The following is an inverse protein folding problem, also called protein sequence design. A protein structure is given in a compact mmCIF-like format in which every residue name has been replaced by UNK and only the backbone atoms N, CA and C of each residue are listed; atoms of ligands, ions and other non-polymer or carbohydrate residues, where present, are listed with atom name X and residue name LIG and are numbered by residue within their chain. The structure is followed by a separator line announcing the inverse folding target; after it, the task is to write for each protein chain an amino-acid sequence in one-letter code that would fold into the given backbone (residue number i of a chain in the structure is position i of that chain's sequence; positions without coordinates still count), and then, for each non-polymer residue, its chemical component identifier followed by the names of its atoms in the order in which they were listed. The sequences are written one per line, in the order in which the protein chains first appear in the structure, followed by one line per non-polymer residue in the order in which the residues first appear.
data_IF_484174448538
#
_entry.id   IF_484174448538
#
_cell.length_a   1.000
_cell.length_b   1.000
_cell.length_c   1.000
_cell.angle_alpha   90.00
_cell.angle_beta   90.00
_cell.angle_gamma   90.00
#
_symmetry.space_group_name_H-M   'P 1'
#
loop_
_entity.id
_entity.type
_entity.pdbx_description
1 polymer ?
#
# COMPACT_ATOMS: atom_id res chain seq x y z
N UNK A 1 1.87 35.71 -11.10
CA UNK A 1 1.67 34.44 -11.93
C UNK A 1 1.81 33.31 -10.95
N UNK A 2 1.00 32.58 -10.15
CA UNK A 2 1.47 31.08 -9.67
C UNK A 2 2.16 30.35 -10.74
N UNK A 3 2.64 29.64 -10.82
CA UNK A 3 3.66 28.32 -11.61
C UNK A 3 2.97 27.41 -10.83
N UNK A 4 2.82 26.41 -11.98
CA UNK A 4 2.60 25.37 -12.01
C UNK A 4 3.38 24.49 -10.95
N UNK A 5 4.79 24.54 -10.88
CA UNK A 5 5.81 24.07 -10.00
C UNK A 5 5.52 24.48 -8.34
N UNK A 6 5.01 26.49 -7.96
CA UNK A 6 4.73 26.11 -7.19
C UNK A 6 3.53 25.73 -6.38
N UNK A 7 2.62 25.36 -7.44
CA UNK A 7 1.26 24.70 -7.27
C UNK A 7 1.78 23.13 -6.62
N UNK A 8 2.39 22.40 -7.06
CA UNK A 8 2.89 21.10 -7.11
C UNK A 8 3.72 21.10 -6.02
N UNK A 9 4.77 21.96 -5.16
CA UNK A 9 5.23 22.14 -4.18
C UNK A 9 4.61 22.13 -3.07
N UNK A 10 3.38 22.77 -3.27
CA UNK A 10 1.98 23.34 -2.24
C UNK A 10 1.49 21.92 -1.74
N UNK A 11 1.44 21.17 -3.34
CA UNK A 11 0.53 19.86 -2.70
C UNK A 11 1.08 18.80 -2.68
N UNK A 12 3.00 18.67 -2.56
CA UNK A 12 3.97 17.57 -1.99
C UNK A 12 4.10 17.85 -0.39
N UNK A 13 4.03 18.97 -0.21
CA UNK A 13 3.87 19.73 1.33
C UNK A 13 2.97 19.38 1.87
N UNK A 14 1.83 18.83 1.38
CA UNK A 14 0.44 19.04 2.28
C UNK A 14 0.59 17.52 3.16
N UNK A 15 0.21 17.60 4.12
CA UNK A 15 -0.05 15.82 4.67
C UNK A 15 -1.03 15.12 3.97
N UNK A 16 -0.57 14.43 3.79
CA UNK A 16 -1.05 12.72 3.23
C UNK A 16 -1.76 11.68 3.74
N UNK A 17 -2.85 11.97 3.98
CA UNK A 17 -4.07 11.27 4.90
C UNK A 17 -3.77 9.71 4.54
N UNK A 18 -2.76 9.35 4.08
CA UNK A 18 -2.36 7.97 3.48
C UNK A 18 -1.85 7.04 4.83
N UNK A 19 -2.49 6.05 5.24
CA UNK A 19 -2.23 5.08 6.16
C UNK A 19 -1.67 3.48 6.01
N UNK A 20 -0.64 2.76 6.16
CA UNK A 20 -0.41 1.65 5.62
C UNK A 20 -1.85 0.71 6.62
N UNK A 21 -2.38 -0.37 6.00
CA UNK A 21 -3.40 -1.12 6.66
C UNK A 21 -2.92 -2.34 7.74
N UNK A 22 -3.38 -2.05 8.84
CA UNK A 22 -3.01 -2.30 10.23
C UNK A 22 -2.83 -3.98 10.15
N UNK A 23 -4.15 -4.43 9.36
CA UNK A 23 -4.34 -6.02 9.37
C UNK A 23 -2.93 -6.75 8.32
N UNK A 24 -2.25 -5.86 7.73
CA UNK A 24 -1.40 -6.60 6.63
C UNK A 24 -0.04 -7.19 7.73
N UNK A 25 -0.10 -8.37 7.65
CA UNK A 25 1.08 -8.93 8.25
C UNK A 25 2.59 -9.21 7.11
N UNK A 26 3.49 -8.79 7.80
CA UNK A 26 4.61 -8.87 6.62
C UNK A 26 5.80 -9.66 7.31
N UNK A 27 6.30 -10.47 6.53
CA UNK A 27 7.52 -11.49 7.01
C UNK A 27 9.00 -10.94 5.81
N UNK A 28 9.85 -11.01 6.54
CA UNK A 28 11.36 -10.95 5.46
C UNK A 28 11.58 -12.42 4.88
N UNK A 29 12.12 -12.35 4.18
CA UNK A 29 12.30 -13.67 3.42
C UNK A 29 13.94 -13.41 2.49
N UNK A 30 15.12 -14.26 2.85
CA UNK A 30 16.56 -14.03 2.43
C UNK A 30 16.49 -15.10 1.44
N UNK A 31 16.74 -14.77 -0.07
CA UNK A 31 16.94 -15.72 -0.86
C UNK A 31 17.48 -15.31 -2.15
N UNK A 32 18.49 -16.16 -2.29
CA UNK A 32 19.71 -15.73 -3.18
C UNK A 32 20.30 -14.66 -3.06
N UNK A 33 20.71 -14.65 -1.67
CA UNK A 33 21.65 -13.88 -1.22
C UNK A 33 20.80 -12.28 -0.90
N UNK A 34 19.91 -12.08 -1.51
CA UNK A 34 18.60 -11.07 -1.36
C UNK A 34 17.68 -11.10 -0.32
N UNK A 35 17.59 -9.89 0.16
CA UNK A 35 16.31 -10.02 1.27
C UNK A 35 14.92 -9.52 0.48
N UNK A 36 13.99 -10.02 0.73
CA UNK A 36 13.01 -9.63 0.47
C UNK A 36 11.43 -9.26 1.47
N UNK A 37 10.71 -8.30 1.92
CA UNK A 37 9.34 -8.46 2.60
C UNK A 37 8.27 -8.68 1.52
N UNK A 38 7.81 -10.01 2.25
CA UNK A 38 6.34 -10.86 1.99
C UNK A 38 5.44 -10.13 2.54
N UNK A 39 4.82 -9.13 2.17
CA UNK A 39 3.42 -9.02 2.96
C UNK A 39 2.10 -9.67 2.21
N UNK A 40 1.70 -10.24 3.62
CA UNK A 40 0.32 -11.13 3.54
C UNK A 40 -0.93 -10.23 3.37
N UNK A 41 -1.95 -9.84 2.28
CA UNK A 41 -3.23 -9.03 2.30
C UNK A 41 -4.67 -10.44 2.72
N UNK A 42 -4.49 -10.49 4.07
CA UNK A 42 -5.57 -11.31 4.83
C UNK A 42 -7.20 -11.42 4.06
N UNK A 43 -7.28 -10.46 3.78
CA UNK A 43 -8.56 -9.96 2.88
C UNK A 43 -8.71 -10.02 1.50
N UNK A 44 -7.18 -9.59 0.08
CA UNK A 44 -7.49 -9.79 -0.73
C UNK A 44 -6.63 -11.34 -1.23
N UNK A 45 -6.27 -11.84 -0.19
CA UNK A 45 -5.90 -13.00 -0.09
C UNK A 45 -4.70 -13.27 -1.57
N UNK A 46 -3.83 -11.92 -1.35
CA UNK A 46 -2.77 -11.54 -2.27
C UNK A 46 -1.74 -11.53 -1.58
N UNK A 47 -0.52 -11.83 -2.45
CA UNK A 47 0.71 -11.89 -1.37
C UNK A 47 1.52 -10.86 -2.37
N UNK A 48 2.81 -9.53 -2.18
CA UNK A 48 3.17 -9.03 -2.11
C UNK A 48 4.69 -8.89 -2.17
N UNK A 49 5.72 -8.97 -2.82
CA UNK A 49 7.08 -8.54 -2.86
C UNK A 49 7.63 -7.27 -2.36
N UNK A 50 8.04 -7.03 -1.37
CA UNK A 50 8.53 -5.39 -1.39
C UNK A 50 10.09 -5.53 -1.45
N UNK A 51 11.11 -5.31 -1.45
CA UNK A 51 12.54 -4.67 -0.96
C UNK A 51 12.75 -3.84 0.22
N UNK A 52 13.24 -4.12 0.30
CA UNK A 52 13.73 -3.52 2.28
C UNK A 52 13.65 -2.02 1.54
N UNK A 53 13.95 -1.34 0.67
CA UNK A 53 13.48 0.67 0.55
C UNK A 53 11.84 0.79 0.39
N UNK A 54 11.00 -0.10 -0.42
CA UNK A 54 9.62 0.10 -0.61
C UNK A 54 9.14 -0.59 0.87
N UNK A 55 9.56 -1.31 1.21
CA UNK A 55 8.96 -1.83 2.58
C UNK A 55 9.19 -0.64 4.21
N UNK A 56 10.37 -0.10 4.15
CA UNK A 56 10.13 0.81 5.10
C UNK A 56 9.45 2.28 4.38
N UNK A 57 9.37 2.52 2.91
CA UNK A 57 8.32 3.71 2.76
C UNK A 57 7.37 3.49 2.88
N UNK A 58 6.66 2.06 2.60
CA UNK A 58 4.74 1.46 3.41
C UNK A 58 5.08 1.58 4.92
N UNK A 59 5.94 1.47 5.32
CA UNK A 59 5.92 1.73 6.80
C UNK A 59 5.98 2.84 7.41
N UNK A 60 6.57 4.28 6.66
CA UNK A 60 6.53 5.43 7.26
C UNK A 60 5.33 6.18 6.32
N UNK A 61 4.20 5.53 6.10
CA UNK A 61 2.94 5.64 5.56
C UNK A 61 2.47 5.67 7.08
N UNK A 62 2.08 6.73 7.40
CA UNK A 62 1.39 7.06 8.63
C UNK A 62 0.07 8.04 8.52
N UNK A 63 -0.21 8.53 7.36
CA UNK A 63 -1.19 9.31 6.93
C UNK A 63 -1.37 10.22 8.03
N UNK A 64 0.26 11.07 8.36
CA UNK A 64 0.15 12.32 8.66
C UNK A 64 1.78 12.70 8.09
N UNK A 65 2.36 12.25 7.76
CA UNK A 65 3.53 12.29 6.88
C UNK A 65 3.45 13.18 5.56
N UNK A 66 3.62 14.07 5.12
CA UNK A 66 4.24 14.31 3.34
C UNK A 66 5.06 13.74 2.80
N UNK A 67 4.70 14.35 1.14
CA UNK A 67 5.19 13.44 0.23
C UNK A 67 6.67 13.72 -0.02
N UNK A 68 7.12 15.05 0.55
CA UNK A 68 8.40 15.59 1.03
C UNK A 68 9.25 14.99 2.22
N UNK A 69 8.37 15.02 2.92
CA UNK A 69 8.77 14.35 4.43
C UNK A 69 9.22 13.14 4.27
N UNK A 70 8.30 12.38 3.61
CA UNK A 70 8.89 10.71 3.23
C UNK A 70 9.63 10.56 2.61
N UNK A 71 10.48 11.58 1.39
CA UNK A 71 11.27 11.70 0.72
C UNK A 71 12.98 12.00 1.20
N UNK A 72 12.68 12.84 2.09
CA UNK A 72 14.04 13.36 2.90
C UNK A 72 14.06 12.09 3.68
N UNK A 73 13.15 11.45 4.87
CA UNK A 73 13.85 10.04 5.16
C UNK A 73 14.40 9.39 5.17
N UNK A 74 13.57 8.53 3.36
CA UNK A 74 14.11 8.14 2.35
C UNK A 74 15.40 8.17 1.99
N UNK A 75 15.72 9.00 1.98
CA UNK A 75 17.43 9.48 1.52
C UNK A 75 18.20 9.15 2.48
N UNK A 76 17.08 9.79 4.36
CA UNK A 76 18.80 9.83 5.11
C UNK A 76 18.92 8.38 5.35
N UNK A 77 17.60 7.22 5.80
CA UNK A 77 17.84 5.93 6.06
C UNK A 77 18.63 5.16 4.84
N UNK A 78 18.55 5.50 3.50
CA UNK A 78 19.04 4.91 2.10
C UNK A 78 20.04 5.01 1.38
N UNK A 79 21.00 5.82 2.02
CA UNK A 79 21.85 6.30 1.08
C UNK A 79 22.97 5.38 0.17
N UNK A 80 23.52 5.70 -1.30
CA UNK A 80 23.17 6.52 -2.02
C UNK A 80 21.94 6.63 -3.01
N UNK A 81 20.89 5.65 -2.59
CA UNK A 81 19.59 5.57 -3.51
C UNK A 81 18.80 6.72 -3.71
N UNK A 82 18.41 7.66 -4.40
CA UNK A 82 17.39 9.14 -4.47
C UNK A 82 16.07 8.10 -5.52
N UNK A 83 15.10 8.84 -4.35
CA UNK A 83 13.68 8.68 -4.97
C UNK A 83 13.42 9.84 -5.33
N UNK A 84 12.28 9.94 -6.90
CA UNK A 84 11.78 10.90 -7.53
C UNK A 84 9.92 11.24 -6.56
N UNK A 85 9.92 12.63 -6.38
CA UNK A 85 8.45 12.76 -6.17
C UNK A 85 7.32 11.75 -6.99
N UNK A 86 7.78 11.79 -8.22
CA UNK A 86 7.13 10.94 -9.24
C UNK A 86 6.95 9.44 -9.11
N UNK A 87 8.19 8.85 -8.96
CA UNK A 87 8.34 7.51 -8.63
C UNK A 87 7.25 7.24 -6.93
N UNK A 88 7.62 7.90 -6.19
CA UNK A 88 7.03 7.83 -4.99
C UNK A 88 5.47 8.09 -4.68
N UNK A 89 4.74 8.97 -6.16
CA UNK A 89 3.39 9.01 -6.72
C UNK A 89 3.06 8.11 -7.14
N UNK A 90 3.80 7.31 -8.13
CA UNK A 90 3.24 5.95 -8.49
C UNK A 90 3.51 5.20 -8.19
N UNK A 91 4.08 4.89 -6.71
CA UNK A 91 4.57 3.62 -5.71
C UNK A 91 3.20 3.82 -4.74
N UNK A 92 3.23 4.78 -4.42
CA UNK A 92 1.38 5.05 -3.36
C UNK A 92 0.14 4.68 -4.32
N UNK A 93 0.44 5.14 -5.45
CA UNK A 93 -0.89 5.12 -6.64
C UNK A 93 -0.79 3.27 -6.91
N UNK A 94 0.28 2.53 -6.95
CA UNK A 94 -0.09 1.21 -6.79
C UNK A 94 0.00 0.58 -5.72
N UNK A 95 0.00 1.37 -4.46
CA UNK A 95 -0.50 0.80 -2.95
C UNK A 95 -1.61 0.58 -2.56
N UNK A 96 -2.41 1.53 -3.14
CA UNK A 96 -3.44 2.96 -3.48
C UNK A 96 -4.70 1.18 -4.20
N UNK A 97 -3.84 1.25 -5.53
CA UNK A 97 -4.89 0.28 -6.40
C UNK A 97 -4.37 -1.32 -5.86
N UNK A 98 -3.74 -1.86 -4.98
CA UNK A 98 -3.62 -2.99 -4.58
C UNK A 98 -4.18 -3.03 -3.05
N UNK A 99 -5.16 -2.23 -2.45
CA UNK A 99 -5.55 -2.18 -1.55
C UNK A 99 -4.84 -2.41 0.44
N UNK A 100 -3.68 -2.14 -0.01
CA UNK A 100 -2.55 -2.41 1.14
C UNK A 100 -2.52 -0.92 2.14
N UNK A 101 -3.04 0.20 1.79
CA UNK A 101 -2.82 1.53 2.00
C UNK A 101 -3.94 2.00 2.01
N UNK A 102 -4.81 2.70 3.10
CA UNK A 102 -5.94 3.55 3.20
C UNK A 102 -6.00 4.93 3.48
N UNK A 103 -6.47 5.62 2.24
CA UNK A 103 -6.68 6.80 2.21
C UNK A 103 -8.03 7.47 3.70
N UNK A 104 -7.24 7.87 4.65
CA UNK A 104 -8.12 8.45 5.99
C UNK A 104 -8.94 9.69 5.52
N UNK A 105 -9.48 9.68 4.12
CA UNK A 105 -10.76 10.77 3.55
C UNK A 105 -12.03 9.84 4.08
N UNK A 106 -12.68 10.39 5.53
CA UNK A 106 -13.67 9.98 5.77
C UNK A 106 -14.67 9.06 5.04
N UNK A 107 -14.75 7.91 4.38
CA UNK A 107 -15.76 7.67 3.10
C UNK A 107 -15.68 6.21 2.54
N UNK A 108 -14.39 6.18 2.77
CA UNK A 108 -13.74 5.17 1.67
C UNK A 108 -13.83 3.58 2.69
N UNK A 109 -13.69 3.37 3.68
CA UNK A 109 -13.98 2.03 4.59
C UNK A 109 -14.95 1.31 3.87
N UNK A 110 -16.21 2.03 3.34
CA UNK A 110 -17.73 1.10 2.64
C UNK A 110 -16.74 0.53 1.51
N UNK A 111 -16.22 0.81 0.82
CA UNK A 111 -16.00 0.23 -0.36
C UNK A 111 -15.06 -0.81 -0.05
N UNK A 112 -14.11 -1.12 0.59
CA UNK A 112 -13.28 -1.84 1.06
C UNK A 112 -14.71 -3.26 1.81
N UNK A 113 -15.51 -2.58 3.07
CA UNK A 113 -16.10 -3.81 3.25
C UNK A 113 -17.08 -4.24 2.76
N UNK A 114 -17.88 -3.68 1.09
CA UNK A 114 -18.60 -4.06 0.32
C UNK A 114 -17.80 -5.14 -0.43
N UNK A 115 -16.92 -5.10 -1.29
CA UNK A 115 -15.41 -6.07 -1.79
C UNK A 115 -15.40 -7.11 -0.33
N UNK A 116 -15.45 -7.16 0.52
CA UNK A 116 -14.97 -8.22 1.21
C UNK A 116 -16.16 -9.00 1.50
N UNK A 117 -17.53 -8.51 1.32
CA UNK A 117 -18.64 -9.41 1.38
C UNK A 117 -19.37 -9.94 0.18
N UNK A 118 -19.25 -9.12 -0.97
CA UNK A 118 -18.88 -9.67 -2.34
C UNK A 118 -18.44 -11.27 -2.71
N UNK A 119 -17.26 -10.62 -1.74
CA UNK A 119 -15.88 -12.13 -1.88
C UNK A 119 -16.34 -13.20 -0.75
N UNK A 120 -17.04 -12.73 -0.15
CA UNK A 120 -17.27 -14.10 0.99
C UNK A 120 -18.13 -15.33 0.24
N UNK A 121 -19.51 -13.80 -0.43
CA UNK A 121 -20.81 -14.65 -0.72
C UNK A 121 -20.58 -15.70 -1.62
N UNK A 122 -19.32 -15.04 -2.95
CA UNK A 122 -19.21 -16.42 -4.14
C UNK A 122 -18.15 -17.22 -3.59
N UNK A 123 -17.47 -17.17 -2.30
CA UNK A 123 -16.56 -18.44 -1.95
C UNK A 123 -17.96 -19.23 -0.94
N UNK A 124 -18.91 -19.01 -0.28
CA UNK A 124 -19.56 -19.54 0.06
C UNK A 124 -20.72 -20.22 -0.69
N UNK A 125 -21.12 -19.81 -1.75
CA UNK A 125 -21.66 -20.17 -3.47
C UNK A 125 -20.99 -21.71 -3.47
N UNK A 126 -19.59 -21.25 -3.95
CA UNK A 126 -18.58 -22.23 -4.60
C UNK A 126 -18.26 -23.38 -3.33
N UNK A 127 -18.49 -23.03 -1.98
CA UNK A 127 -18.30 -24.36 -1.22
C UNK A 127 -19.48 -25.08 -0.99
N UNK A 128 -20.71 -24.53 -1.33
CA UNK A 128 -21.79 -25.60 -0.96
C UNK A 128 -21.91 -26.24 -2.74
N UNK A 129 -21.47 -25.57 -3.56
CA UNK A 129 -21.40 -25.52 -5.05
C UNK A 129 -20.36 -27.29 -4.69
N UNK A 130 -18.80 -27.72 -4.67
CA UNK A 130 -18.77 -28.21 -3.83
C UNK A 130 -18.78 -29.79 -3.38
N UNK A 131 -19.71 -29.35 -2.59
CA UNK A 131 -20.64 -30.36 -1.57
C UNK A 131 -21.21 -31.49 -2.61
N UNK A 132 -21.89 -30.96 -3.63
CA UNK A 132 -23.02 -31.21 -4.06
C UNK A 132 -22.49 -32.09 -5.10
N UNK A 133 -21.18 -31.92 -5.71
CA UNK A 133 -20.67 -32.37 -7.31
C UNK A 133 -19.71 -33.99 -6.58
N UNK A 134 -19.97 -34.04 -5.57
CA UNK A 134 -18.97 -35.83 -5.10
C UNK A 134 -20.27 -36.74 -5.34
N UNK A 135 -20.89 -37.20 -6.38
CA UNK A 135 -21.57 -38.63 -6.55
C UNK A 135 -20.95 -39.13 -7.52
#
# INVERSE_FOLDING_TARGET
MVTLQDSLLSSSARKLPIRKRPDLVSRRQHYLGRSYWVVKDPVGLSYFRFQDEEYAILQMLDGRTSLDEIKERFEAEFPPQKITLEELQQFLGTLHRSGLVVAGVAGQGHQLRKRRDERKRKQMLGAVSNVLCIR
#
